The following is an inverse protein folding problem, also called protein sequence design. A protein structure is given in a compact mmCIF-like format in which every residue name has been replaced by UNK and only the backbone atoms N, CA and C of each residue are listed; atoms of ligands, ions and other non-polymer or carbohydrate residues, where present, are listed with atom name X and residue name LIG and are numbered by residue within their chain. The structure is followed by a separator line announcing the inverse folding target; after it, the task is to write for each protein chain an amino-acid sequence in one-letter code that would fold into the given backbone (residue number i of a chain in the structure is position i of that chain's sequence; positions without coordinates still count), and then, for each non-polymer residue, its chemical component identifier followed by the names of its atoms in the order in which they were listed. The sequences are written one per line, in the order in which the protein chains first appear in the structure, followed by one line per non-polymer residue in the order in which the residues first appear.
data_IF_380234757925
#
_entry.id   IF_380234757925
#
_cell.length_a   1.000
_cell.length_b   1.000
_cell.length_c   1.000
_cell.angle_alpha   90.00
_cell.angle_beta   90.00
_cell.angle_gamma   90.00
#
_symmetry.space_group_name_H-M   'P 1'
#
loop_
_entity.id
_entity.type
_entity.pdbx_description
1 polymer ?
#
# COMPACT_ATOMS: atom_id res chain seq x y z
N UNK A 1 -17.38 14.18 -10.39
CA UNK A 1 -15.93 12.93 -10.10
C UNK A 1 -16.13 11.92 -8.66
N UNK A 2 -16.08 12.33 -7.18
CA UNK A 2 -15.91 11.74 -6.33
C UNK A 2 -17.49 10.69 -6.12
N UNK A 3 -18.96 11.60 -6.77
CA UNK A 3 -19.99 10.42 -7.10
C UNK A 3 -19.89 9.28 -7.46
N UNK A 4 -19.27 9.27 -8.92
CA UNK A 4 -19.40 8.36 -9.33
C UNK A 4 -18.13 7.42 -9.35
N UNK A 5 -17.03 7.75 -8.66
CA UNK A 5 -16.25 6.73 -8.28
C UNK A 5 -17.18 5.87 -6.76
N UNK A 6 -17.73 6.77 -5.99
CA UNK A 6 -18.41 6.40 -5.02
C UNK A 6 -19.75 5.42 -5.27
N UNK A 7 -20.28 5.46 -6.62
CA UNK A 7 -21.28 4.55 -7.33
C UNK A 7 -20.68 3.47 -7.23
N UNK A 8 -19.38 3.41 -8.30
CA UNK A 8 -18.85 2.35 -9.02
C UNK A 8 -18.35 1.10 -7.91
N UNK A 9 -17.45 2.08 -6.96
CA UNK A 9 -16.87 1.10 -5.39
C UNK A 9 -18.52 0.51 -4.57
N UNK A 10 -19.33 1.22 -4.52
CA UNK A 10 -20.73 0.87 -3.62
C UNK A 10 -21.31 -0.20 -4.74
N UNK A 11 -21.45 -0.22 -5.86
CA UNK A 11 -21.85 -1.67 -6.91
C UNK A 11 -20.98 -2.99 -6.29
N UNK A 12 -20.29 -2.83 -5.81
CA UNK A 12 -19.78 -4.52 -5.16
C UNK A 12 -19.90 -4.33 -3.49
N UNK A 13 -20.03 -3.22 -3.24
CA UNK A 13 -20.69 -3.42 -1.25
C UNK A 13 -22.14 -4.57 -1.19
N UNK A 14 -22.77 -4.41 -1.90
CA UNK A 14 -23.86 -5.48 -1.47
C UNK A 14 -23.36 -7.13 -1.38
N UNK A 15 -22.04 -7.59 -1.72
CA UNK A 15 -21.52 -8.91 -1.98
C UNK A 15 -20.91 -8.96 0.02
N UNK A 16 -20.19 -7.27 -0.07
CA UNK A 16 -19.50 -7.34 1.64
C UNK A 16 -20.25 -6.99 2.53
N UNK A 17 -21.41 -6.32 2.32
CA UNK A 17 -22.22 -5.60 3.49
C UNK A 17 -22.32 -6.27 4.89
N UNK A 18 -22.67 -7.66 4.65
CA UNK A 18 -22.66 -8.44 5.53
C UNK A 18 -21.41 -8.43 6.71
N UNK A 19 -20.53 -8.19 5.57
CA UNK A 19 -19.03 -8.66 6.49
C UNK A 19 -18.31 -7.25 7.39
N UNK A 20 -18.73 -6.09 7.02
CA UNK A 20 -17.86 -4.70 6.79
C UNK A 20 -18.85 -3.38 6.79
N UNK A 21 -18.46 -2.58 7.54
CA UNK A 21 -19.21 -1.40 7.63
C UNK A 21 -19.17 -0.56 5.74
N UNK A 22 -19.88 0.39 5.51
CA UNK A 22 -19.77 1.02 4.42
C UNK A 22 -18.60 1.89 4.69
N UNK A 23 -17.98 2.21 5.60
CA UNK A 23 -16.93 3.00 5.85
C UNK A 23 -15.50 2.23 5.55
N UNK A 24 -15.57 1.14 6.34
CA UNK A 24 -14.62 0.07 6.43
C UNK A 24 -14.78 -0.51 5.01
N UNK A 25 -15.84 -0.63 3.85
CA UNK A 25 -15.33 -1.10 2.45
C UNK A 25 -14.92 0.06 1.98
N UNK A 26 -15.37 1.12 2.00
CA UNK A 26 -14.53 2.48 1.09
C UNK A 26 -13.42 2.46 1.19
N UNK A 27 -12.85 2.44 2.95
CA UNK A 27 -11.25 2.02 3.33
C UNK A 27 -10.55 1.24 2.39
N UNK A 28 -11.39 -0.07 2.48
CA UNK A 28 -11.09 -1.41 2.08
C UNK A 28 -10.60 -1.01 0.42
N UNK A 29 -11.65 -0.49 -0.27
CA UNK A 29 -11.22 -0.25 -1.67
C UNK A 29 -10.38 0.66 -1.90
N UNK A 30 -10.39 2.00 -1.72
CA UNK A 30 -9.32 2.57 -1.52
C UNK A 30 -8.21 2.17 -1.63
N UNK A 31 -8.04 1.38 -0.56
CA UNK A 31 -6.29 0.67 -0.14
C UNK A 31 -5.91 -0.15 -1.22
N UNK A 32 -7.00 -0.86 -1.77
CA UNK A 32 -7.26 -2.11 -2.89
C UNK A 32 -6.83 -1.47 -4.14
N UNK A 33 -7.13 -0.56 -4.34
CA UNK A 33 -6.70 0.41 -5.61
C UNK A 33 -5.04 0.89 -5.32
N UNK A 34 -4.72 0.98 -4.61
CA UNK A 34 -3.50 1.13 -4.25
C UNK A 34 -2.73 0.54 -4.20
N UNK A 35 -2.97 -0.41 -3.52
CA UNK A 35 -2.31 -2.07 -3.82
C UNK A 35 -2.00 -2.59 -5.09
N UNK A 36 -3.07 -2.67 -5.95
CA UNK A 36 -3.28 -2.83 -7.04
C UNK A 36 -2.97 -2.31 -8.25
N UNK A 37 -2.39 -1.15 -8.19
CA UNK A 37 -1.72 0.24 -8.84
C UNK A 37 -0.16 -0.21 -8.21
N UNK A 38 0.29 -0.45 -7.43
CA UNK A 38 1.65 -0.86 -6.56
C UNK A 38 2.15 -2.07 -7.31
N UNK A 39 1.21 -3.51 -7.22
CA UNK A 39 1.21 -4.34 -7.94
C UNK A 39 1.61 -4.52 -9.54
N UNK A 40 0.95 -3.60 -10.00
CA UNK A 40 0.92 -3.60 -11.55
C UNK A 40 2.16 -2.62 -11.75
N UNK A 41 2.41 -1.77 -10.60
CA UNK A 41 3.15 -0.53 -11.28
C UNK A 41 4.89 -1.56 -10.96
N UNK A 42 4.64 -1.95 -9.97
CA UNK A 42 6.76 -2.64 -9.86
C UNK A 42 6.65 -3.63 -10.65
N UNK A 43 5.40 -4.63 -11.43
CA UNK A 43 5.39 -5.50 -12.22
C UNK A 43 6.05 -5.13 -13.58
N UNK A 44 5.78 -3.66 -14.42
CA UNK A 44 5.72 -2.82 -14.80
C UNK A 44 7.31 -2.46 -15.13
N UNK A 45 7.66 -2.17 -13.66
CA UNK A 45 9.26 -1.41 -13.79
C UNK A 45 10.12 -2.39 -13.28
N UNK A 46 9.28 -3.53 -13.08
CA UNK A 46 10.95 -4.51 -12.83
C UNK A 46 10.92 -5.52 -14.41
N UNK A 47 9.92 -5.33 -14.95
CA UNK A 47 10.19 -6.14 -16.34
C UNK A 47 10.21 -5.36 -17.06
N UNK A 48 9.96 -4.20 -17.37
CA UNK A 48 9.72 -3.49 -18.81
C UNK A 48 10.61 -2.12 -18.96
N UNK A 49 10.75 -1.43 -17.72
CA UNK A 49 11.38 -0.35 -17.26
C UNK A 49 13.25 -0.92 -17.18
N UNK A 50 13.24 -1.56 -16.41
CA UNK A 50 14.50 -1.93 -15.76
C UNK A 50 15.23 -3.35 -16.15
N UNK A 51 14.37 -4.07 -17.06
CA UNK A 51 14.56 -5.17 -18.35
C UNK A 51 14.83 -6.83 -17.45
N UNK A 52 14.87 -6.28 -15.85
CA UNK A 52 15.40 -7.61 -14.89
C UNK A 52 17.38 -7.40 -14.73
N UNK A 53 17.62 -6.06 -15.08
CA UNK A 53 18.99 -5.90 -15.36
C UNK A 53 19.48 -5.56 -13.90
N UNK A 54 20.44 -6.00 -13.01
CA UNK A 54 21.11 -5.33 -11.66
C UNK A 54 22.33 -4.22 -12.23
N UNK A 55 21.87 -3.21 -11.45
CA UNK A 55 22.50 -1.99 -11.84
C UNK A 55 23.99 -2.42 -10.52
N UNK A 56 25.21 -2.00 -11.40
CA UNK A 56 26.81 -2.11 -10.41
C UNK A 56 26.79 -0.46 -10.65
N UNK A 57 26.69 -0.02 -9.25
CA UNK A 57 27.36 1.71 -8.90
C UNK A 57 28.24 0.99 -8.52
N UNK A 58 29.62 1.04 -8.80
CA UNK A 58 30.93 1.06 -8.25
C UNK A 58 31.33 -0.51 -7.75
N UNK A 59 31.18 -0.48 -6.18
CA UNK A 59 31.72 -1.42 -5.68
C UNK A 59 30.30 -2.07 -4.99
N UNK A 60 28.95 -1.53 -5.42
CA UNK A 60 27.59 -2.03 -4.56
C UNK A 60 26.98 -2.22 -5.73
N UNK A 61 26.56 -3.65 -5.51
CA UNK A 61 25.45 -4.03 -6.39
C UNK A 61 24.42 -4.01 -5.88
N UNK A 62 23.19 -3.08 -6.92
CA UNK A 62 21.52 -3.01 -6.43
C UNK A 62 20.93 -3.55 -7.26
N UNK A 63 20.76 -4.63 -6.77
CA UNK A 63 19.76 -5.84 -7.68
C UNK A 63 18.19 -4.83 -7.97
N UNK A 64 18.22 -5.93 -9.36
CA UNK A 64 16.66 -5.40 -10.06
C UNK A 64 15.49 -5.22 -9.30
N UNK A 65 15.27 -6.29 -8.78
CA UNK A 65 14.25 -6.20 -7.57
C UNK A 65 14.30 -5.22 -6.41
N UNK A 66 14.97 -4.82 -5.87
CA UNK A 66 15.44 -3.66 -4.79
C UNK A 66 15.42 -2.40 -5.77
N UNK A 67 15.44 -2.24 -6.68
CA UNK A 67 15.53 -1.10 -7.51
C UNK A 67 13.85 -0.36 -7.86
N UNK A 68 13.25 -1.81 -8.17
CA UNK A 68 11.90 -1.61 -8.54
C UNK A 68 11.24 -1.68 -7.79
N UNK A 69 11.41 -1.39 -6.01
CA UNK A 69 10.75 -1.75 -5.01
C UNK A 69 11.15 -0.22 -4.80
N UNK A 70 12.10 0.53 -4.87
CA UNK A 70 12.00 1.63 -4.18
C UNK A 70 11.28 2.50 -5.59
N UNK A 71 11.55 2.39 -6.92
CA UNK A 71 10.96 3.39 -7.69
C UNK A 71 9.37 3.39 -7.73
N UNK A 72 8.95 2.24 -7.51
CA UNK A 72 7.41 2.11 -7.45
C UNK A 72 7.09 2.14 -5.81
N UNK A 73 8.02 2.51 -4.95
CA UNK A 73 7.62 3.06 -3.64
C UNK A 73 7.33 4.23 -3.47
N UNK A 74 8.25 5.24 -4.83
CA UNK A 74 8.05 6.81 -4.76
C UNK A 74 6.91 7.00 -5.55
N UNK A 75 6.53 6.20 -6.33
CA UNK A 75 5.04 6.81 -7.53
C UNK A 75 3.95 6.26 -6.40
N UNK A 76 3.39 5.38 -5.70
CA UNK A 76 2.93 4.65 -5.08
C UNK A 76 2.54 5.90 -4.14
N UNK A 77 3.52 6.19 -3.07
CA UNK A 77 3.44 6.94 -2.27
C UNK A 77 2.65 8.41 -2.80
N UNK A 78 3.06 9.03 -3.76
CA UNK A 78 2.52 10.32 -4.24
C UNK A 78 1.51 9.92 -4.60
N UNK A 79 0.54 8.58 -5.21
CA UNK A 79 -0.45 8.48 -6.03
C UNK A 79 -1.15 8.37 -4.49
N UNK A 80 -1.11 7.39 -3.63
CA UNK A 80 -1.58 7.29 -2.63
C UNK A 80 -2.10 8.30 -1.30
N UNK A 81 -0.89 9.30 -1.53
CA UNK A 81 -1.16 10.29 -0.12
C UNK A 81 -2.00 11.63 -1.55
N UNK A 82 -1.80 11.56 -2.67
CA UNK A 82 -3.03 12.62 -3.02
C UNK A 82 -4.77 11.69 -3.20
N UNK A 83 -4.87 10.33 -3.53
CA UNK A 83 -5.81 10.06 -3.44
C UNK A 83 -6.21 9.88 -1.69
N UNK A 84 -5.36 9.47 -1.17
CA UNK A 84 -6.24 9.71 0.37
C UNK A 84 -6.33 11.02 0.97
N UNK A 85 -5.69 12.37 0.67
CA UNK A 85 -6.08 13.91 0.45
C UNK A 85 -7.57 13.84 0.39
N UNK A 86 -7.93 13.33 -0.60
CA UNK A 86 -9.01 14.12 -1.19
C UNK A 86 -9.98 13.45 -1.63
N UNK A 87 -9.31 11.97 -1.09
CA UNK A 87 -10.83 11.06 -0.90
C UNK A 87 -11.37 10.62 0.81
N UNK A 88 -10.20 10.39 1.08
CA UNK A 88 -10.12 10.29 2.43
C UNK A 88 -10.78 10.99 3.56
N UNK A 89 -9.70 12.12 3.60
CA UNK A 89 -9.32 13.19 4.52
C UNK A 89 -9.78 13.97 4.66
N UNK A 90 -11.07 14.16 3.70
CA UNK A 90 -12.25 15.46 3.23
C UNK A 90 -12.81 16.24 4.55
N UNK A 91 -12.62 15.41 5.78
CA UNK A 91 -13.30 15.68 6.98
C UNK A 91 -12.69 15.62 8.27
N UNK A 92 -11.16 15.92 7.65
CA UNK A 92 -10.44 15.82 9.08
C UNK A 92 -9.99 17.32 9.63
N UNK A 93 -9.84 17.77 10.43
CA UNK A 93 -9.40 19.18 11.04
C UNK A 93 -8.50 19.15 11.26
N UNK A 94 -7.24 18.22 10.44
CA UNK A 94 -5.98 18.21 10.97
C UNK A 94 -5.50 19.18 9.67
N UNK A 95 -3.96 19.54 10.23
CA UNK A 95 -3.02 20.39 9.33
C UNK A 95 -2.88 19.41 8.07
N UNK A 96 -2.38 19.29 6.70
CA UNK A 96 -2.30 18.88 5.75
C UNK A 96 -0.98 18.09 5.96
N UNK A 97 0.13 19.01 6.43
CA UNK A 97 1.64 18.70 7.11
C UNK A 97 1.56 17.58 8.16
N UNK A 98 0.65 17.91 8.86
CA UNK A 98 0.42 16.51 10.09
C UNK A 98 -0.06 15.37 9.25
N UNK A 99 -0.84 15.37 8.28
CA UNK A 99 -1.42 14.25 7.92
C UNK A 99 -0.29 13.33 6.87
N UNK A 100 0.25 14.21 6.11
CA UNK A 100 1.43 13.74 5.41
C UNK A 100 2.50 13.47 6.04
N UNK A 101 3.02 13.84 7.37
CA UNK A 101 3.90 13.00 8.58
C UNK A 101 3.14 11.66 9.21
N UNK A 102 2.26 11.67 9.49
CA UNK A 102 1.29 10.17 9.50
C UNK A 102 1.27 9.01 8.90
N UNK A 103 1.12 9.67 7.60
CA UNK A 103 1.07 8.73 6.52
C UNK A 103 2.28 8.26 6.26
N UNK A 104 3.33 9.25 6.18
CA UNK A 104 4.50 9.10 5.30
C UNK A 104 5.14 8.07 6.43
N UNK A 105 5.01 7.95 7.46
CA UNK A 105 5.78 7.25 9.13
C UNK A 105 4.83 5.47 8.72
N UNK A 106 3.60 5.27 8.52
CA UNK A 106 3.18 3.96 7.92
C UNK A 106 4.17 3.69 7.09
N UNK A 107 3.85 4.47 5.92
CA UNK A 107 4.02 4.33 4.42
C UNK A 107 5.66 3.49 4.97
N UNK A 108 6.61 4.43 5.38
CA UNK A 108 8.21 4.23 5.13
C UNK A 108 8.43 2.99 6.30
N UNK A 109 7.53 2.21 7.17
CA UNK A 109 7.71 1.37 7.59
C UNK A 109 7.70 0.12 6.99
N UNK A 110 5.90 0.46 5.98
CA UNK A 110 5.85 -0.65 5.10
C UNK A 110 6.84 -0.81 3.98
N UNK A 111 7.66 0.24 3.56
CA UNK A 111 9.02 -0.22 2.71
C UNK A 111 9.95 -0.74 3.33
N UNK A 112 10.03 -0.53 4.35
CA UNK A 112 11.18 -1.31 5.43
C UNK A 112 11.01 -2.67 5.31
N UNK A 113 9.62 -3.08 5.70
CA UNK A 113 9.35 -4.73 5.88
C UNK A 113 9.23 -5.46 4.63
N UNK A 114 8.53 -4.28 3.36
CA UNK A 114 8.27 -4.70 2.57
C UNK A 114 9.85 -5.61 1.63
N UNK A 115 10.56 -4.58 1.86
CA UNK A 115 12.27 -4.64 1.23
C UNK A 115 13.01 -5.88 1.69
N UNK A 116 12.36 -6.02 2.98
CA UNK A 116 13.49 -6.86 4.23
C UNK A 116 12.70 -8.55 3.58
N UNK A 117 11.08 -8.50 3.45
CA UNK A 117 10.90 -9.71 2.94
C UNK A 117 10.96 -9.89 1.30
N UNK A 118 10.93 -9.00 0.44
CA UNK A 118 10.90 -9.38 -0.73
C UNK A 118 13.02 -10.27 -0.52
N UNK A 119 14.20 -9.48 -0.15
CA UNK A 119 15.29 -9.87 -0.14
C UNK A 119 15.30 -11.49 0.31
N UNK A 120 13.94 -12.16 1.44
CA UNK A 120 14.12 -13.00 1.99
C UNK A 120 13.42 -13.89 0.92
N UNK A 121 12.68 -13.47 0.36
CA UNK A 121 11.92 -14.13 -0.48
C UNK A 121 12.68 -14.28 -2.22
N UNK A 122 13.40 -13.28 -2.60
CA UNK A 122 14.01 -13.09 -4.14
C UNK A 122 15.40 -13.61 -3.71
N UNK A 123 16.31 -13.52 -2.25
CA UNK A 123 17.42 -14.13 -2.56
C UNK A 123 18.04 -14.91 -1.78
N UNK A 124 16.89 -15.14 -0.91
CA UNK A 124 16.96 -16.64 0.07
C UNK A 124 16.17 -17.67 -0.42
N UNK A 125 15.14 -17.50 -0.93
CA UNK A 125 14.04 -18.87 -1.02
C UNK A 125 14.16 -18.53 -3.20
N UNK A 126 14.72 -17.61 -3.63
CA UNK A 126 14.47 -17.41 -5.22
C UNK A 126 13.27 -17.34 -5.90
N UNK A 127 12.12 -17.16 -5.11
CA UNK A 127 11.10 -16.06 -5.45
C UNK A 127 11.16 -15.42 -6.73
N UNK A 128 9.96 -15.54 -8.04
CA UNK A 128 10.31 -14.42 -8.81
C UNK A 128 9.56 -12.97 -8.19
N UNK A 129 10.41 -11.99 -8.65
CA UNK A 129 9.85 -10.49 -7.77
C UNK A 129 9.03 -10.27 -7.99
N UNK A 130 8.31 -10.05 -9.18
CA UNK A 130 7.12 -9.30 -8.58
C UNK A 130 5.69 -10.52 -8.51
N UNK A 131 6.06 -11.34 -7.89
CA UNK A 131 5.15 -12.73 -7.23
C UNK A 131 5.05 -12.18 -6.13
N UNK A 132 6.47 -12.22 -5.82
CA UNK A 132 6.96 -11.95 -4.07
C UNK A 132 6.59 -10.82 -3.96
N UNK A 133 6.53 -9.84 -4.43
CA UNK A 133 6.14 -8.40 -4.44
C UNK A 133 4.54 -8.48 -3.84
N UNK A 134 3.88 -9.03 -4.85
CA UNK A 134 2.66 -8.98 -5.28
C UNK A 134 1.64 -9.92 -3.52
N UNK A 135 2.37 -11.04 -3.12
CA UNK A 135 2.56 -11.53 -2.11
C UNK A 135 2.51 -10.96 -1.15
N UNK A 136 4.28 -10.05 -1.19
CA UNK A 136 3.96 -9.09 0.00
C UNK A 136 3.06 -7.92 0.61
N UNK A 137 2.60 -7.23 -0.51
CA UNK A 137 1.77 -6.31 -0.45
C UNK A 137 0.34 -6.83 -0.08
N UNK A 138 -0.05 -8.03 -0.22
CA UNK A 138 -0.90 -8.08 0.19
C UNK A 138 -1.41 -8.63 1.11
N UNK A 139 0.08 -9.43 1.87
CA UNK A 139 0.00 -9.61 3.41
C UNK A 139 0.50 -7.91 4.19
N UNK A 140 1.34 -7.47 3.72
CA UNK A 140 1.02 -5.88 4.42
C UNK A 140 0.19 -5.39 4.41
N UNK A 141 -0.44 -5.26 3.84
CA UNK A 141 -2.18 -4.76 3.52
C UNK A 141 -2.87 -5.45 4.35
N UNK A 142 -2.85 -6.65 4.77
CA UNK A 142 -4.20 -7.34 5.84
C UNK A 142 -3.18 -6.95 6.86
N UNK A 143 -1.85 -7.38 7.37
CA UNK A 143 -1.38 -6.39 8.84
C UNK A 143 -1.89 -5.59 9.29
N UNK A 144 -1.70 -4.15 8.06
CA UNK A 144 -1.54 -2.96 8.58
C UNK A 144 -3.33 -2.58 8.83
N UNK A 145 -4.30 -3.48 8.54
CA UNK A 145 -5.64 -3.72 8.38
C UNK A 145 -6.35 -3.81 10.07
N UNK A 146 -5.55 -5.46 10.02
CA UNK A 146 -5.58 -6.02 11.27
C UNK A 146 -5.12 -5.05 12.15
N UNK A 147 -3.62 -4.26 12.62
CA UNK A 147 -3.10 -3.66 13.09
C UNK A 147 -3.59 -2.83 13.52
N UNK A 148 -4.91 -1.99 12.99
CA UNK A 148 -5.29 -0.94 12.62
C UNK A 148 -6.95 -1.29 13.12
N UNK A 149 -7.39 -2.18 13.02
CA UNK A 149 -8.67 -2.47 13.51
C UNK A 149 -8.40 -3.11 15.31
N UNK A 150 -7.75 -3.92 15.31
CA UNK A 150 -7.63 -4.42 16.90
C UNK A 150 -6.66 -3.26 17.77
N UNK A 151 -5.87 -2.70 16.90
CA UNK A 151 -5.12 -1.55 18.53
C UNK A 151 -5.63 -0.02 18.12
N UNK A 152 -5.89 0.85 16.74
CA UNK A 152 -6.49 1.87 16.99
C UNK A 152 -7.74 2.13 17.34
N UNK A 153 -8.49 0.71 16.93
CA UNK A 153 -10.42 0.99 17.23
C UNK A 153 -10.62 0.05 18.84
N UNK A 154 -9.56 -0.01 19.60
CA UNK A 154 -10.11 0.52 21.15
C UNK A 154 -11.28 1.14 21.44
N UNK A 155 -12.33 1.18 21.29
CA UNK A 155 -13.11 2.06 22.09
C UNK A 155 -12.99 2.08 23.06
N UNK A 156 -12.33 3.08 24.01
CA UNK A 156 -12.73 3.40 25.08
C UNK A 156 -14.06 3.41 25.41
N UNK A 157 -14.47 2.14 26.22
CA UNK A 157 -15.66 2.35 26.59
C UNK A 157 -15.79 3.63 27.90
N UNK A 158 -16.94 4.52 27.77
CA UNK A 158 -17.16 5.64 28.75
C UNK A 158 -17.07 4.67 30.00
N UNK A 159 -16.60 5.08 30.56
CA UNK A 159 -16.61 4.54 32.09
C UNK A 159 -18.15 4.97 32.79
N UNK A 160 -18.95 4.00 33.03
CA UNK A 160 -20.05 4.40 34.05
C UNK A 160 -20.73 5.94 35.11
#
# INVERSE_FOLDING_TARGET
MRKTLLKFIDLFYPILSKWVSLNTFRYLATGGITAGTSIIGYFLIYNYVLGQDDIRFNQYLITAHTLALIINSVLTFLVGFVMNKYLVFTQSTLKGRIQLFRYGTVFATNILLNFAMLKILVEGLHFYPSIANAIITIILGLFSYFSQKYFSFRIKRPLP
#
